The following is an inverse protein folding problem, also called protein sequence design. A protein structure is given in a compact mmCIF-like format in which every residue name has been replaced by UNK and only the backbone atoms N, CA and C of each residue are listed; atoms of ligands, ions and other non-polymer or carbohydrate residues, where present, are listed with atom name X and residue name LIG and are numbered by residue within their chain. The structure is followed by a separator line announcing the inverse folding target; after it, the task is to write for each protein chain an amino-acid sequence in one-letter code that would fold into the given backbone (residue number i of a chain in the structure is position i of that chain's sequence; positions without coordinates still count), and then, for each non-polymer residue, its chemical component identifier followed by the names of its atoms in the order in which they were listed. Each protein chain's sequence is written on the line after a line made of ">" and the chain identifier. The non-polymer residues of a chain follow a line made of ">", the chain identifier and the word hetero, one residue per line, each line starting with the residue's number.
data_IF_990786669771
#
_entry.id   IF_990786669771
#
_cell.length_a   1.000
_cell.length_b   1.000
_cell.length_c   1.000
_cell.angle_alpha   90.00
_cell.angle_beta   90.00
_cell.angle_gamma   90.00
#
_symmetry.space_group_name_H-M   'P 1'
#
loop_
_entity.id
_entity.type
_entity.pdbx_description
1 polymer ?
#
# COMPACT_ATOMS: atom_id res chain seq x y z
N UNK A 1 9.47 60.70 -6.95
CA UNK A 1 10.64 61.44 -7.41
C UNK A 1 11.38 60.87 -5.89
N UNK A 2 11.05 60.94 -4.87
CA UNK A 2 11.90 60.40 -3.70
C UNK A 2 12.22 59.05 -3.76
N UNK A 3 11.34 57.81 -4.56
CA UNK A 3 12.27 56.89 -4.84
C UNK A 3 12.94 56.21 -5.88
N UNK A 4 13.16 57.03 -6.75
CA UNK A 4 14.48 57.10 -8.11
C UNK A 4 15.14 57.82 -7.28
N UNK A 5 15.31 59.06 -6.18
CA UNK A 5 16.68 59.34 -5.83
C UNK A 5 17.47 58.46 -5.27
N UNK A 6 16.43 57.53 -4.15
CA UNK A 6 16.95 56.43 -2.78
C UNK A 6 18.23 55.42 -3.92
N UNK A 7 16.71 54.66 -5.56
CA UNK A 7 18.03 54.30 -6.07
C UNK A 7 19.01 54.38 -7.13
N UNK A 8 18.74 55.96 -7.03
CA UNK A 8 20.26 56.65 -7.63
C UNK A 8 21.37 56.27 -6.61
N UNK A 9 21.06 56.80 -5.58
CA UNK A 9 22.21 57.04 -4.86
C UNK A 9 22.87 55.35 -4.17
N UNK A 10 21.58 54.47 -4.10
CA UNK A 10 22.12 53.06 -4.11
C UNK A 10 22.90 52.62 -4.97
N UNK A 11 22.49 53.14 -6.38
CA UNK A 11 23.49 52.29 -7.25
C UNK A 11 24.83 52.72 -7.06
N UNK A 12 24.77 53.55 -7.23
CA UNK A 12 25.83 55.14 -7.24
C UNK A 12 26.84 54.07 -6.12
N UNK A 13 26.47 53.88 -4.71
CA UNK A 13 27.34 53.15 -3.81
C UNK A 13 27.95 51.97 -3.97
N UNK A 14 27.04 51.19 -4.73
CA UNK A 14 26.78 49.56 -5.38
C UNK A 14 28.34 49.92 -6.54
N UNK A 15 28.51 51.04 -7.09
CA UNK A 15 29.09 50.96 -8.16
C UNK A 15 30.77 51.71 -7.64
N UNK A 16 30.37 52.19 -6.89
CA UNK A 16 31.83 52.78 -5.96
C UNK A 16 32.72 51.49 -4.97
N UNK A 17 31.94 50.26 -4.70
CA UNK A 17 32.34 49.87 -3.25
C UNK A 17 32.08 48.16 -3.83
N UNK A 18 32.09 48.06 -5.49
CA UNK A 18 32.08 46.69 -6.15
C UNK A 18 33.13 45.68 -5.47
N UNK A 19 33.68 45.45 -4.47
CA UNK A 19 34.17 44.27 -3.55
C UNK A 19 33.96 44.32 -2.38
N UNK A 20 33.06 45.03 -1.59
CA UNK A 20 33.21 44.85 -0.28
C UNK A 20 31.67 44.01 0.27
N UNK A 21 31.69 43.77 0.96
CA UNK A 21 30.63 42.43 1.29
C UNK A 21 29.89 43.39 2.41
N UNK A 22 29.71 44.68 2.45
CA UNK A 22 29.05 44.85 3.58
C UNK A 22 28.71 46.64 2.80
N UNK A 23 27.26 46.65 2.44
CA UNK A 23 27.04 47.88 1.71
C UNK A 23 26.19 49.31 2.96
N UNK A 24 27.09 50.08 2.82
CA UNK A 24 26.91 51.20 3.73
C UNK A 24 25.73 51.83 2.83
N UNK A 25 24.36 51.60 4.32
CA UNK A 25 22.83 52.53 3.46
C UNK A 25 23.07 53.59 4.25
N UNK A 26 22.50 54.83 3.25
CA UNK A 26 22.89 55.92 3.67
C UNK A 26 21.77 56.54 4.03
N UNK A 27 22.30 57.66 5.57
CA UNK A 27 21.51 58.01 6.45
C UNK A 27 20.67 59.21 6.35
N UNK A 28 20.48 59.72 4.93
CA UNK A 28 20.28 61.03 4.63
C UNK A 28 20.28 61.32 3.07
N UNK A 29 19.30 61.39 2.87
CA UNK A 29 18.98 61.81 0.72
C UNK A 29 18.18 62.80 0.86
N UNK A 30 18.46 63.88 -0.01
CA UNK A 30 17.64 64.82 -0.37
C UNK A 30 17.11 65.66 1.28
N UNK A 31 18.08 65.52 2.27
CA UNK A 31 17.66 66.54 3.50
C UNK A 31 16.89 65.40 4.08
N UNK A 32 16.09 64.37 4.21
CA UNK A 32 15.37 63.82 4.65
C UNK A 32 16.16 62.74 5.67
N UNK A 33 16.09 62.09 6.67
CA UNK A 33 16.73 61.32 7.52
C UNK A 33 15.74 59.93 7.11
N UNK A 34 16.39 58.83 6.45
CA UNK A 34 16.03 57.72 6.63
C UNK A 34 16.12 56.78 7.50
N UNK A 35 15.14 55.87 7.85
CA UNK A 35 15.05 54.81 8.55
C UNK A 35 15.18 53.61 8.21
N UNK A 36 15.93 52.90 7.97
CA UNK A 36 16.02 51.50 7.59
C UNK A 36 15.64 50.56 8.48
N UNK A 37 14.18 50.09 7.95
CA UNK A 37 13.37 48.64 8.60
C UNK A 37 14.02 47.64 7.69
N UNK A 38 14.61 46.39 9.11
CA UNK A 38 14.81 45.06 8.54
C UNK A 38 13.17 44.78 8.44
N UNK A 39 12.74 44.20 7.03
CA UNK A 39 11.37 43.78 6.72
C UNK A 39 12.03 42.20 6.93
N UNK A 40 11.91 41.78 8.23
CA UNK A 40 11.92 40.09 8.26
C UNK A 40 11.02 39.43 7.94
N UNK A 41 11.18 38.98 7.07
CA UNK A 41 10.57 37.84 5.94
C UNK A 41 10.43 36.74 7.37
N UNK A 42 9.44 36.26 7.80
CA UNK A 42 9.40 34.72 8.20
C UNK A 42 9.40 33.82 7.74
N UNK A 43 10.97 32.97 6.88
CA UNK A 43 10.49 32.16 6.07
C UNK A 43 9.86 30.77 7.11
N UNK A 44 9.43 30.70 8.66
CA UNK A 44 9.23 29.44 8.95
C UNK A 44 7.58 29.03 8.56
N UNK A 45 7.30 30.05 8.14
CA UNK A 45 5.78 29.81 8.06
C UNK A 45 5.76 29.83 6.65
N UNK A 46 6.65 30.01 5.33
CA UNK A 46 6.76 29.48 4.64
C UNK A 46 7.42 28.17 4.39
N UNK A 47 8.33 27.20 4.95
CA UNK A 47 8.73 26.30 5.33
C UNK A 47 8.10 25.11 5.75
N UNK A 48 6.65 25.78 6.79
CA UNK A 48 6.36 24.80 7.87
C UNK A 48 4.84 24.56 6.36
N UNK A 49 4.16 25.40 5.98
CA UNK A 49 3.22 25.59 4.39
C UNK A 49 3.73 24.06 3.67
N UNK A 50 5.00 24.32 3.62
CA UNK A 50 5.86 23.12 2.94
C UNK A 50 5.66 22.04 3.36
N UNK A 51 5.99 21.91 4.01
CA UNK A 51 5.87 20.73 4.94
C UNK A 51 4.89 19.66 5.17
N UNK A 52 3.69 20.80 5.58
CA UNK A 52 2.49 20.13 5.86
C UNK A 52 1.90 19.82 4.32
N UNK A 53 2.49 20.69 3.29
CA UNK A 53 1.54 20.31 1.71
C UNK A 53 2.19 18.80 1.47
N UNK A 54 3.82 18.73 1.81
CA UNK A 54 4.02 17.94 1.44
C UNK A 54 3.99 16.46 2.07
N UNK A 55 4.01 16.18 3.73
CA UNK A 55 3.05 15.68 4.16
C UNK A 55 1.79 15.06 3.84
N UNK A 56 1.05 15.84 3.70
CA UNK A 56 -0.63 15.61 2.99
C UNK A 56 -0.22 14.88 1.23
N UNK A 57 0.93 14.96 0.69
CA UNK A 57 0.80 14.79 -0.60
C UNK A 57 1.47 12.75 -0.64
N UNK A 58 1.99 12.70 0.43
CA UNK A 58 2.65 11.57 1.02
C UNK A 58 1.38 10.55 1.62
N UNK A 59 0.52 11.10 2.55
CA UNK A 59 -0.33 10.41 2.89
C UNK A 59 -1.65 10.04 1.84
N UNK A 60 -1.65 10.69 1.03
CA UNK A 60 -3.09 10.76 0.03
C UNK A 60 -2.35 9.62 -1.27
N UNK A 61 -1.10 9.26 -1.00
CA UNK A 61 0.06 8.79 -2.27
C UNK A 61 -0.34 7.17 -1.42
N UNK A 62 -0.18 7.15 -0.77
CA UNK A 62 0.01 5.50 0.20
C UNK A 62 -1.06 5.13 0.38
N UNK A 63 -2.56 6.05 0.77
CA UNK A 63 -3.52 5.45 0.96
C UNK A 63 -3.98 4.86 -0.28
N UNK A 64 -3.62 5.58 -1.64
CA UNK A 64 -4.22 4.72 -3.10
C UNK A 64 -3.15 4.06 -3.30
N UNK A 65 -2.06 3.56 -2.96
CA UNK A 65 -1.16 2.10 -3.43
C UNK A 65 -1.95 0.90 -2.41
N UNK A 66 -2.29 1.45 -1.66
CA UNK A 66 -3.15 0.36 -0.58
C UNK A 66 -3.89 -0.11 -0.85
N UNK A 67 -5.12 0.47 -1.32
CA UNK A 67 -6.21 0.38 -2.65
C UNK A 67 -6.34 -0.64 -3.69
N UNK A 68 -4.91 0.34 -4.27
CA UNK A 68 -4.73 -0.78 -5.43
C UNK A 68 -4.07 -1.94 -5.68
N UNK A 69 -3.38 -2.41 -4.47
CA UNK A 69 -2.80 -4.00 -4.09
C UNK A 69 -4.31 -4.37 -3.85
N UNK A 70 -4.94 -3.87 -3.23
CA UNK A 70 -5.94 -4.77 -2.73
C UNK A 70 -7.03 -5.43 -3.68
N UNK A 71 -7.71 -4.04 -4.50
CA UNK A 71 -8.11 -4.43 -6.13
C UNK A 71 -7.43 -5.68 -7.13
N UNK A 72 -6.05 -5.60 -7.04
CA UNK A 72 -5.58 -6.65 -8.21
C UNK A 72 -5.30 -7.89 -7.76
N UNK A 73 -5.18 -7.70 -5.86
CA UNK A 73 -5.47 -9.43 -5.47
C UNK A 73 -7.34 -9.59 -5.41
N UNK A 74 -8.10 -8.69 -5.35
CA UNK A 74 -9.26 -9.76 -5.43
C UNK A 74 -9.43 -10.14 -7.35
N UNK A 75 -8.92 -8.63 -7.62
CA UNK A 75 -8.74 -9.42 -9.24
C UNK A 75 -8.18 -10.63 -9.85
N UNK A 76 -7.20 -10.87 -9.20
CA UNK A 76 -6.47 -12.30 -9.37
C UNK A 76 -7.27 -13.50 -9.10
N UNK A 77 -7.74 -13.15 -7.77
CA UNK A 77 -8.41 -14.11 -6.87
C UNK A 77 -9.54 -14.87 -7.70
N UNK A 78 -10.64 -13.78 -8.30
CA UNK A 78 -11.51 -13.70 -9.62
C UNK A 78 -10.80 -14.72 -10.13
N UNK A 79 -10.28 -14.21 -11.12
CA UNK A 79 -9.45 -15.12 -12.81
C UNK A 79 -8.99 -16.41 -11.90
N UNK A 80 -8.48 -16.49 -11.14
CA UNK A 80 -7.74 -18.18 -10.96
C UNK A 80 -8.84 -18.87 -10.00
N UNK A 81 -9.85 -18.34 -10.12
CA UNK A 81 -11.46 -19.06 -9.34
C UNK A 81 -11.85 -20.45 -9.88
N UNK A 82 -12.28 -20.31 -11.42
CA UNK A 82 -12.12 -21.39 -12.23
C UNK A 82 -11.18 -22.26 -12.79
N UNK A 83 -10.18 -21.97 -12.87
CA UNK A 83 -9.00 -22.77 -12.86
C UNK A 83 -9.01 -23.75 -11.66
N UNK A 84 -8.92 -23.32 -10.40
CA UNK A 84 -8.73 -23.52 -9.53
C UNK A 84 -10.17 -24.62 -9.65
N UNK A 85 -11.01 -24.28 -9.52
CA UNK A 85 -12.22 -25.11 -9.47
C UNK A 85 -12.11 -26.32 -10.27
N UNK A 86 -11.64 -26.05 -11.42
CA UNK A 86 -10.82 -27.31 -12.72
C UNK A 86 -10.65 -27.86 -12.28
N UNK A 87 -9.31 -27.77 -11.45
CA UNK A 87 -7.58 -28.65 -11.15
C UNK A 87 -8.62 -29.30 -9.62
N UNK A 88 -9.68 -28.94 -8.88
CA UNK A 88 -10.31 -29.65 -7.97
C UNK A 88 -10.77 -30.34 -8.08
N UNK A 89 -11.86 -30.33 -9.37
CA UNK A 89 -12.70 -31.34 -9.87
C UNK A 89 -12.14 -32.89 -10.51
N UNK A 90 -10.65 -32.12 -11.65
CA UNK A 90 -10.13 -33.39 -12.21
C UNK A 90 -9.61 -34.14 -10.93
N UNK A 91 -8.71 -33.60 -10.24
CA UNK A 91 -8.05 -34.19 -8.64
C UNK A 91 -9.03 -35.25 -7.72
N UNK A 92 -10.26 -34.84 -7.86
CA UNK A 92 -11.35 -35.48 -7.06
C UNK A 92 -11.94 -36.47 -7.97
N UNK A 93 -12.10 -36.33 -9.14
CA UNK A 93 -12.61 -36.84 -10.12
C UNK A 93 -11.43 -38.11 -10.65
N UNK A 94 -10.61 -38.05 -10.25
CA UNK A 94 -9.32 -39.15 -10.15
C UNK A 94 -9.38 -40.39 -8.47
N UNK A 95 -10.72 -40.07 -7.90
CA UNK A 95 -10.54 -40.42 -6.75
C UNK A 95 -9.70 -40.07 -5.48
N UNK A 96 -9.00 -38.59 -5.74
CA UNK A 96 -7.90 -37.96 -4.73
C UNK A 96 -9.61 -37.27 -3.71
N UNK A 97 -8.89 -37.47 -2.20
CA UNK A 97 -9.78 -36.82 -1.17
C UNK A 97 -9.38 -35.41 -1.42
N UNK A 98 -10.14 -34.53 -0.64
CA UNK A 98 -10.04 -33.42 -0.70
C UNK A 98 -8.89 -32.34 -0.49
N UNK A 99 -8.31 -33.12 0.91
CA UNK A 99 -6.89 -32.70 1.49
C UNK A 99 -5.86 -33.07 0.66
N UNK A 100 -5.93 -34.64 -0.08
CA UNK A 100 -4.51 -34.78 -1.39
C UNK A 100 -5.19 -33.72 -2.20
N UNK A 101 -6.13 -33.54 -2.24
CA UNK A 101 -5.91 -32.36 -3.96
C UNK A 101 -5.35 -30.98 -3.05
N UNK A 102 -5.03 -30.52 -2.21
CA UNK A 102 -4.90 -29.26 -1.59
C UNK A 102 -3.29 -29.44 -1.71
N UNK A 103 -3.18 -30.43 -1.29
CA UNK A 103 -1.49 -30.98 -0.98
C UNK A 103 -0.91 -30.75 -2.21
N UNK A 104 -1.70 -31.62 -3.22
CA UNK A 104 -0.75 -31.86 -4.43
C UNK A 104 -1.15 -30.58 -5.48
N UNK A 105 -1.81 -29.48 -5.43
CA UNK A 105 -1.91 -28.06 -5.70
C UNK A 105 -1.02 -27.77 -5.15
N UNK A 106 -0.93 -27.06 -3.97
CA UNK A 106 -0.08 -26.74 -3.76
C UNK A 106 1.66 -26.94 -3.21
N UNK A 107 1.53 -28.34 -3.44
CA UNK A 107 3.19 -28.97 -3.64
C UNK A 107 3.53 -28.46 -5.35
N UNK A 108 2.55 -28.48 -6.30
CA UNK A 108 3.08 -27.83 -7.88
C UNK A 108 2.99 -26.77 -7.47
N UNK A 109 2.45 -26.25 -6.77
CA UNK A 109 3.07 -24.38 -7.36
C UNK A 109 3.75 -23.85 -6.45
N UNK A 110 4.31 -24.49 -5.48
CA UNK A 110 5.50 -24.60 -4.62
C UNK A 110 7.00 -24.89 -6.03
N UNK A 111 6.80 -25.82 -6.52
CA UNK A 111 7.92 -26.52 -7.38
C UNK A 111 8.20 -25.47 -8.66
N UNK A 112 6.57 -24.62 -9.01
CA UNK A 112 7.07 -24.14 -10.55
C UNK A 112 6.34 -22.51 -9.99
N UNK A 113 6.74 -22.29 -8.87
CA UNK A 113 6.49 -20.82 -8.79
C UNK A 113 6.82 -19.43 -9.80
N UNK A 114 6.93 -19.77 -10.76
CA UNK A 114 7.17 -18.57 -11.37
C UNK A 114 6.23 -17.29 -11.02
N UNK A 115 4.88 -16.93 -10.73
CA UNK A 115 4.27 -16.39 -10.42
C UNK A 115 3.46 -15.90 -9.50
N UNK A 116 3.40 -15.24 -8.76
CA UNK A 116 2.23 -14.76 -7.28
C UNK A 116 1.20 -15.06 -7.36
N UNK A 117 0.62 -16.31 -7.17
CA UNK A 117 -0.75 -16.69 -7.60
C UNK A 117 -1.72 -16.77 -6.17
N UNK A 118 -2.25 -15.41 -5.25
CA UNK A 118 -2.53 -15.75 -4.29
C UNK A 118 -3.67 -17.05 -3.80
N UNK A 119 -4.06 -17.13 -4.56
CA UNK A 119 -5.49 -18.52 -4.01
C UNK A 119 -4.45 -19.31 -3.62
N UNK A 120 -3.06 -19.63 -4.49
CA UNK A 120 -2.49 -21.13 -4.10
C UNK A 120 -1.88 -20.77 -2.80
N UNK A 121 -0.90 -19.29 -2.61
CA UNK A 121 -0.93 -19.11 -1.07
C UNK A 121 -1.43 -19.22 0.05
N UNK A 122 -2.64 -18.61 -0.46
CA UNK A 122 -4.02 -19.25 0.61
C UNK A 122 -4.06 -20.68 0.89
N UNK A 123 -4.02 -21.18 -0.27
CA UNK A 123 -4.24 -22.84 -0.39
C UNK A 123 -3.26 -23.37 0.51
N UNK A 124 -1.66 -22.92 0.35
CA UNK A 124 -0.47 -23.40 1.15
C UNK A 124 -0.54 -22.95 2.26
N UNK A 125 -1.22 -22.05 2.91
CA UNK A 125 -1.87 -21.53 4.52
C UNK A 125 -2.55 -22.50 4.73
N UNK A 126 -3.54 -23.06 4.14
CA UNK A 126 -4.85 -23.71 4.96
C UNK A 126 -3.84 -25.31 4.83
N UNK A 127 -2.97 -25.45 3.85
CA UNK A 127 -2.20 -27.19 4.23
C UNK A 127 -1.46 -27.13 5.34
N UNK A 128 -0.45 -26.10 5.73
CA UNK A 128 0.50 -25.83 6.77
C UNK A 128 -0.67 -25.53 8.09
N UNK A 129 -1.62 -25.23 8.23
CA UNK A 129 -2.87 -24.81 9.59
C UNK A 129 -3.19 -26.84 9.71
N UNK A 130 -3.42 -27.30 8.65
CA UNK A 130 -3.83 -28.92 8.36
C UNK A 130 -2.78 -29.91 9.39
N UNK A 131 -1.71 -29.34 8.57
CA UNK A 131 -0.31 -30.04 9.34
C UNK A 131 0.14 -29.54 10.37
N UNK A 132 -0.28 -28.84 11.26
CA UNK A 132 0.09 -28.51 12.62
C UNK A 132 -1.08 -28.75 13.21
N UNK A 133 -2.01 -29.40 12.84
CA UNK A 133 -3.68 -29.79 13.90
C UNK A 133 -4.91 -29.66 13.85
N UNK A 134 -4.57 -27.94 13.29
CA UNK A 134 -5.82 -27.49 12.98
C UNK A 134 -6.95 -28.66 11.82
N UNK A 135 -8.16 -29.04 12.60
CA UNK A 135 -9.13 -29.16 11.90
C UNK A 135 -9.43 -29.44 10.46
N UNK A 136 -9.88 -30.20 9.27
CA UNK A 136 -9.52 -29.77 8.05
C UNK A 136 -10.46 -28.98 7.95
N UNK A 137 -11.95 -29.36 8.12
CA UNK A 137 -12.92 -28.69 8.04
C UNK A 137 -12.56 -27.23 8.36
N UNK A 138 -11.94 -26.78 9.80
CA UNK A 138 -11.78 -25.58 9.85
C UNK A 138 -10.33 -24.58 9.31
N UNK A 139 -9.66 -25.40 8.82
CA UNK A 139 -9.03 -25.22 7.82
C UNK A 139 -9.43 -24.69 6.77
N UNK A 140 -10.49 -25.30 5.72
CA UNK A 140 -11.27 -24.85 4.68
C UNK A 140 -12.05 -23.88 5.11
N UNK A 141 -12.56 -23.98 6.28
CA UNK A 141 -13.31 -22.42 6.30
C UNK A 141 -12.44 -21.16 6.85
N UNK A 142 -11.59 -21.02 6.97
CA UNK A 142 -10.12 -20.12 7.06
C UNK A 142 -9.35 -19.58 6.22
N UNK A 143 -9.53 -20.91 5.31
CA UNK A 143 -9.15 -20.62 3.86
C UNK A 143 -9.90 -19.50 2.84
N UNK A 144 -11.36 -20.34 3.09
CA UNK A 144 -12.60 -19.16 2.40
C UNK A 144 -12.31 -17.80 2.85
N UNK A 145 -12.12 -17.61 4.03
CA UNK A 145 -12.59 -16.32 4.52
C UNK A 145 -11.43 -15.67 4.23
N UNK A 146 -9.68 -15.81 4.80
CA UNK A 146 -8.76 -15.44 3.74
C UNK A 146 -9.03 -14.72 2.68
N UNK A 147 -9.51 -15.80 1.74
CA UNK A 147 -9.56 -14.89 0.37
C UNK A 147 -10.60 -13.87 0.18
N UNK A 148 -10.80 -13.51 0.95
CA UNK A 148 -11.99 -12.61 1.27
C UNK A 148 -13.73 -12.38 -0.20
N UNK A 149 -13.40 -13.48 -1.02
CA UNK A 149 -14.29 -13.20 -2.37
C UNK A 149 -15.83 -13.95 -1.70
N UNK A 150 -16.56 -14.11 -2.20
CA UNK A 150 -18.34 -14.83 -2.09
C UNK A 150 -17.88 -16.09 -2.76
N UNK A 151 -17.42 -16.69 -3.68
CA UNK A 151 -17.18 -17.81 -3.81
C UNK A 151 -15.90 -18.79 -3.01
N UNK A 152 -15.11 -18.12 -2.59
CA UNK A 152 -13.79 -18.57 -2.05
C UNK A 152 -14.47 -18.92 -0.44
N UNK A 153 -15.23 -17.93 -0.03
CA UNK A 153 -16.37 -18.46 1.45
C UNK A 153 -17.52 -19.38 0.81
N UNK A 154 -18.13 -19.50 0.28
CA UNK A 154 -18.81 -20.87 -0.04
C UNK A 154 -18.24 -22.31 -0.33
N UNK A 155 -17.18 -21.72 -1.17
CA UNK A 155 -16.31 -23.20 -1.27
C UNK A 155 -15.97 -23.96 0.07
N UNK A 156 -14.97 -23.06 0.68
CA UNK A 156 -14.81 -23.28 2.26
C UNK A 156 -16.08 -23.70 3.35
N UNK A 157 -16.85 -22.79 2.93
CA UNK A 157 -18.57 -23.41 3.89
C UNK A 157 -18.91 -24.87 3.56
N UNK A 158 -18.81 -25.27 2.31
CA UNK A 158 -19.59 -26.12 1.73
C UNK A 158 -18.16 -27.53 1.61
N UNK A 159 -17.05 -27.16 1.64
CA UNK A 159 -16.21 -28.08 2.05
C UNK A 159 -15.90 -28.48 3.99
N UNK A 160 -16.33 -27.79 4.64
CA UNK A 160 -16.34 -27.50 5.61
C UNK A 160 -17.62 -28.69 6.41
N UNK A 161 -18.81 -28.10 6.14
CA UNK A 161 -20.22 -28.89 6.35
C UNK A 161 -19.81 -30.31 5.61
N UNK A 162 -19.64 -30.72 4.46
CA UNK A 162 -19.85 -32.15 3.84
C UNK A 162 -18.47 -32.95 4.96
N UNK A 163 -17.93 -32.30 5.55
CA UNK A 163 -16.40 -33.15 6.38
C UNK A 163 -17.66 -33.18 7.49
N UNK A 164 -17.92 -32.26 8.74
CA UNK A 164 -18.69 -32.37 9.43
C UNK A 164 -20.00 -33.18 9.31
N UNK A 165 -20.79 -33.42 8.06
CA UNK A 165 -21.82 -34.06 7.55
C UNK A 165 -20.74 -35.91 7.83
N UNK A 166 -20.03 -36.29 6.74
CA UNK A 166 -19.73 -37.36 6.64
C UNK A 166 -19.18 -38.10 8.41
N UNK A 167 -18.97 -37.16 8.87
CA UNK A 167 -17.84 -37.48 10.46
C UNK A 167 -19.26 -38.12 11.09
N UNK A 168 -20.56 -37.25 11.52
CA UNK A 168 -21.60 -37.24 11.92
C UNK A 168 -22.68 -38.60 11.67
N UNK A 169 -22.46 -38.99 10.40
CA UNK A 169 -22.87 -40.25 9.88
C UNK A 169 -22.57 -41.20 10.44
N UNK A 170 -20.89 -41.29 10.47
CA UNK A 170 -19.80 -42.54 11.18
C UNK A 170 -20.01 -42.49 12.37
N UNK A 171 -20.67 -42.01 13.30
CA UNK A 171 -20.41 -41.81 15.24
C UNK A 171 -22.37 -42.16 15.30
N UNK A 172 -22.97 -42.74 14.55
CA UNK A 172 -23.84 -42.86 14.58
C UNK A 172 -24.65 -44.13 14.21
N UNK A 173 -23.56 -45.28 14.10
CA UNK A 173 -23.17 -46.51 13.68
C UNK A 173 -22.50 -47.34 14.36
#
# INVERSE_FOLDING_TARGET
>A
QLHQSILNELSREDSEHGSKAILELPAEVDGRKLYWLYARENPVSKVLGLTLLTALVIWIGMDQQVHRQAKERQTQLLLDYPDLMWKLAMLLGAGMSMKGAFWRLSGQYQREKKEIHYVYEELTCACYEMQSGIAEADAYERFGRRCQMPEYIRLGTVLSQNLRKGTKDLNTM
#
